data_IF_740048962790
#
_entry.id   IF_740048962790
#
_cell.length_a   1.000
_cell.length_b   1.000
_cell.length_c   1.000
_cell.angle_alpha   90.00
_cell.angle_beta   90.00
_cell.angle_gamma   90.00
#
_symmetry.space_group_name_H-M   'P 1'
#
loop_
_entity.id
_entity.type
_entity.pdbx_description
1 polymer ?
#
# COMPACT_ATOMS: atom_id res chain seq x y z
N UNK A 1 -37.49 53.59 1.18
CA UNK A 1 -37.50 52.39 0.77
C UNK A 1 -36.91 50.86 1.60
N UNK A 2 -35.91 51.13 2.49
CA UNK A 2 -36.02 49.87 3.44
C UNK A 2 -37.33 49.60 4.58
N UNK A 3 -37.92 50.87 5.03
CA UNK A 3 -39.29 50.53 5.89
C UNK A 3 -40.25 49.62 5.02
N UNK A 4 -40.23 49.23 4.39
CA UNK A 4 -41.16 48.00 3.58
C UNK A 4 -40.33 46.51 3.65
N UNK A 5 -39.17 46.58 3.87
CA UNK A 5 -38.49 45.73 4.00
C UNK A 5 -38.49 44.95 5.67
N UNK A 6 -38.44 45.88 6.51
CA UNK A 6 -38.43 45.35 7.51
C UNK A 6 -39.48 44.68 8.41
N UNK A 7 -40.82 44.80 7.49
CA UNK A 7 -41.63 43.67 9.05
C UNK A 7 -41.39 42.06 8.18
N UNK A 8 -40.90 41.96 6.95
CA UNK A 8 -39.68 40.30 6.71
C UNK A 8 -38.53 40.11 7.29
N UNK A 9 -37.65 41.07 7.15
CA UNK A 9 -36.17 40.72 7.75
C UNK A 9 -36.39 40.26 9.36
N UNK A 10 -37.42 41.22 9.91
CA UNK A 10 -37.25 41.23 11.63
C UNK A 10 -37.81 39.10 12.00
N UNK A 11 -38.84 38.80 11.49
CA UNK A 11 -38.92 36.97 11.26
C UNK A 11 -37.75 36.13 11.03
N UNK A 12 -36.94 37.02 10.11
CA UNK A 12 -35.93 35.89 9.36
C UNK A 12 -34.44 36.05 10.62
N UNK A 13 -34.76 37.39 11.30
CA UNK A 13 -33.46 37.31 11.89
C UNK A 13 -33.32 36.71 13.29
N UNK A 14 -35.06 36.69 13.32
CA UNK A 14 -35.74 35.61 14.92
C UNK A 14 -35.13 34.31 14.53
N UNK A 15 -35.74 33.44 13.16
CA UNK A 15 -35.25 32.46 12.51
C UNK A 15 -33.74 32.06 12.49
N UNK A 16 -32.87 32.93 12.30
CA UNK A 16 -31.44 32.96 12.11
C UNK A 16 -31.11 32.72 13.43
N UNK A 17 -31.11 33.68 14.53
CA UNK A 17 -30.99 33.34 16.11
C UNK A 17 -31.48 31.87 16.61
N UNK A 18 -31.88 31.59 16.04
CA UNK A 18 -32.86 30.39 16.73
C UNK A 18 -32.46 29.11 16.43
N UNK A 19 -31.70 29.17 15.02
CA UNK A 19 -30.78 28.76 13.98
C UNK A 19 -29.30 28.15 14.32
N UNK A 20 -28.88 29.58 15.07
CA UNK A 20 -27.40 30.01 15.29
C UNK A 20 -27.49 29.21 16.87
N UNK A 21 -28.48 29.67 17.51
CA UNK A 21 -28.56 28.60 19.00
C UNK A 21 -28.78 27.47 19.08
N UNK A 22 -29.54 26.85 18.33
CA UNK A 22 -29.43 25.45 18.42
C UNK A 22 -28.15 24.76 17.53
N UNK A 23 -27.36 25.51 16.91
CA UNK A 23 -26.01 24.49 16.26
C UNK A 23 -25.12 25.03 17.38
N UNK A 24 -24.80 25.92 18.41
CA UNK A 24 -23.90 26.22 19.59
C UNK A 24 -24.31 24.91 20.10
N UNK A 25 -25.70 24.79 20.93
CA UNK A 25 -26.11 23.78 21.36
C UNK A 25 -25.45 22.19 21.11
N UNK A 26 -25.51 21.63 19.97
CA UNK A 26 -25.26 20.96 19.43
C UNK A 26 -23.75 20.74 19.34
N UNK A 27 -23.05 22.06 18.90
CA UNK A 27 -21.39 22.22 19.14
C UNK A 27 -20.92 21.78 20.51
N UNK A 28 -21.56 22.48 21.36
CA UNK A 28 -21.31 22.26 22.68
C UNK A 28 -21.16 20.65 23.04
N UNK A 29 -22.37 19.83 22.77
CA UNK A 29 -22.50 18.75 23.37
C UNK A 29 -21.44 17.60 22.42
N UNK A 30 -20.99 18.38 20.69
CA UNK A 30 -20.29 17.13 20.48
C UNK A 30 -18.76 17.60 20.82
N UNK A 31 -18.43 18.72 21.13
CA UNK A 31 -17.30 18.59 21.95
C UNK A 31 -16.73 18.01 23.35
N UNK A 32 -18.27 17.99 23.82
CA UNK A 32 -18.27 17.26 25.47
C UNK A 32 -17.78 15.74 25.10
N UNK A 33 -18.57 15.54 24.41
CA UNK A 33 -18.43 14.22 24.27
C UNK A 33 -17.31 13.83 23.13
N UNK A 34 -17.02 14.16 22.75
CA UNK A 34 -15.81 13.38 22.05
C UNK A 34 -14.63 13.97 22.31
N UNK A 35 -14.47 15.53 22.57
CA UNK A 35 -13.03 16.16 23.06
C UNK A 35 -13.08 16.12 24.31
N UNK A 36 -14.12 15.96 25.43
CA UNK A 36 -13.85 16.36 26.56
C UNK A 36 -13.87 17.96 26.64
N UNK A 37 -14.19 18.54 26.54
CA UNK A 37 -13.95 20.38 26.22
C UNK A 37 -14.99 21.28 25.63
N UNK A 38 -15.61 22.59 25.64
CA UNK A 38 -16.55 22.99 25.34
C UNK A 38 -16.20 23.70 24.14
N UNK A 39 -16.85 24.05 23.17
CA UNK A 39 -17.11 24.64 21.77
C UNK A 39 -16.45 25.86 21.55
N UNK A 40 -15.51 25.99 20.77
CA UNK A 40 -14.81 27.43 20.24
C UNK A 40 -15.87 28.28 19.93
N UNK A 41 -15.78 29.50 20.67
CA UNK A 41 -16.48 31.00 20.02
C UNK A 41 -16.04 31.28 18.73
N UNK A 42 -17.44 31.10 18.46
CA UNK A 42 -17.35 31.89 16.81
C UNK A 42 -17.60 33.23 16.79
N UNK A 43 -17.08 33.70 17.54
CA UNK A 43 -17.39 35.11 17.49
C UNK A 43 -16.56 35.97 16.48
N UNK A 44 -16.56 36.75 15.20
CA UNK A 44 -15.20 36.91 14.47
C UNK A 44 -14.51 38.13 14.54
N UNK A 45 -15.11 38.73 15.97
CA UNK A 45 -14.05 40.24 16.72
C UNK A 45 -12.96 38.85 17.75
N UNK A 46 -13.48 37.85 18.59
CA UNK A 46 -12.71 37.79 19.30
C UNK A 46 -11.71 36.53 18.04
N UNK A 47 -12.06 35.84 16.78
CA UNK A 47 -11.11 35.16 15.55
C UNK A 47 -9.90 35.56 15.17
N UNK A 48 -10.06 37.22 15.52
CA UNK A 48 -8.61 37.81 15.69
C UNK A 48 -7.54 37.93 16.65
N UNK A 49 -8.18 37.38 17.63
CA UNK A 49 -7.05 36.54 18.47
C UNK A 49 -6.91 35.97 19.23
N UNK A 50 -8.04 34.66 18.64
CA UNK A 50 -8.01 33.66 19.06
C UNK A 50 -7.66 32.58 17.62
N UNK A 51 -6.66 32.79 17.30
CA UNK A 51 -6.21 31.45 17.32
C UNK A 51 -5.60 30.81 18.66
N UNK A 52 -6.16 29.98 19.25
CA UNK A 52 -5.64 29.34 20.83
C UNK A 52 -4.27 29.19 19.98
N UNK A 53 -3.44 29.63 20.99
CA UNK A 53 -2.10 29.33 21.22
C UNK A 53 -2.54 27.35 21.09
N UNK A 54 -2.36 26.70 20.02
CA UNK A 54 -2.86 25.04 20.23
C UNK A 54 -0.73 24.62 20.59
N UNK A 55 -0.54 25.54 21.97
CA UNK A 55 0.48 25.27 22.99
C UNK A 55 -0.02 24.37 23.81
N UNK A 56 -0.97 22.86 23.53
CA UNK A 56 -0.30 21.98 23.82
C UNK A 56 0.52 21.05 22.94
N UNK A 57 2.08 21.47 23.27
CA UNK A 57 3.12 20.89 22.95
C UNK A 57 2.83 19.74 23.67
N UNK A 58 2.65 18.93 22.73
CA UNK A 58 2.14 17.50 23.15
C UNK A 58 3.26 16.59 22.78
N UNK A 59 4.28 17.05 23.96
CA UNK A 59 5.59 16.67 24.08
C UNK A 59 5.36 14.93 24.19
N UNK A 60 4.85 14.11 24.23
CA UNK A 60 4.02 12.68 24.19
C UNK A 60 4.44 12.61 22.36
N UNK A 61 3.72 13.57 21.62
CA UNK A 61 3.68 12.98 20.18
C UNK A 61 4.98 13.54 19.47
N UNK A 62 5.79 14.43 19.74
CA UNK A 62 7.36 14.95 20.21
C UNK A 62 8.09 14.29 20.48
N UNK A 63 8.52 13.67 21.43
CA UNK A 63 8.70 12.56 21.76
C UNK A 63 8.96 11.30 21.01
N UNK A 64 7.86 10.92 21.18
CA UNK A 64 7.44 9.53 20.10
C UNK A 64 7.90 9.50 18.65
N UNK A 65 7.92 10.64 18.16
CA UNK A 65 8.32 11.36 16.83
C UNK A 65 9.38 11.24 16.62
N UNK A 66 10.52 11.75 18.02
CA UNK A 66 11.72 11.74 17.89
C UNK A 66 12.40 10.37 18.08
N UNK A 67 11.62 9.38 19.13
CA UNK A 67 12.12 8.31 18.95
C UNK A 67 11.97 7.34 17.70
N UNK A 68 11.05 7.39 17.21
CA UNK A 68 10.62 6.84 15.89
C UNK A 68 11.25 7.14 15.24
N UNK A 69 11.97 8.89 14.62
CA UNK A 69 13.11 9.13 13.64
C UNK A 69 14.13 8.50 14.10
N UNK A 70 14.62 8.51 15.09
CA UNK A 70 16.14 7.81 15.66
C UNK A 70 16.05 6.43 15.20
N UNK A 71 14.87 5.39 15.60
CA UNK A 71 14.81 3.66 15.23
C UNK A 71 14.83 4.09 13.75
N UNK A 72 14.15 4.97 12.82
CA UNK A 72 13.99 4.90 11.74
C UNK A 72 15.69 4.46 11.02
N UNK A 73 16.09 5.82 11.76
CA UNK A 73 17.93 6.46 10.97
C UNK A 73 18.78 5.15 11.54
N UNK A 74 18.43 4.02 12.83
CA UNK A 74 19.20 3.12 12.81
C UNK A 74 19.06 2.19 12.07
N UNK A 75 17.55 2.22 11.58
CA UNK A 75 16.74 1.30 10.22
C UNK A 75 17.66 0.83 9.12
N UNK A 76 17.88 2.64 8.85
CA UNK A 76 18.45 2.84 7.37
C UNK A 76 19.86 2.64 7.37
N UNK A 77 20.98 2.69 8.75
CA UNK A 77 21.88 2.38 8.21
C UNK A 77 22.02 0.82 8.15
N UNK A 78 21.73 0.00 8.96
CA UNK A 78 21.84 -1.65 8.73
C UNK A 78 20.92 -2.10 7.61
N UNK A 79 20.29 -1.36 6.56
CA UNK A 79 19.46 -1.36 5.37
C UNK A 79 20.35 -0.98 4.68
N UNK A 80 21.48 -0.32 4.71
CA UNK A 80 22.05 0.50 3.62
C UNK A 80 22.76 -0.04 3.98
N UNK A 81 23.85 -0.90 4.61
CA UNK A 81 24.56 -1.84 4.74
C UNK A 81 24.27 -2.78 4.44
N UNK A 82 23.47 -3.56 4.83
CA UNK A 82 22.73 -4.66 4.34
C UNK A 82 23.41 -4.93 2.31
N UNK A 83 22.58 -3.92 2.30
CA UNK A 83 22.74 -3.26 0.54
C UNK A 83 23.96 -3.36 0.29
N UNK A 84 24.57 -2.62 0.63
CA UNK A 84 26.52 -2.68 -0.05
C UNK A 84 27.12 -3.71 0.12
N UNK A 85 26.80 -4.23 0.73
CA UNK A 85 27.26 -5.55 1.02
C UNK A 85 26.50 -6.56 0.14
N UNK A 86 25.63 -6.66 -0.18
CA UNK A 86 24.82 -7.43 -1.17
C UNK A 86 25.14 -6.94 -2.53
N UNK A 87 25.68 -5.59 -2.67
CA UNK A 87 26.10 -5.02 -4.23
C UNK A 87 27.32 -5.55 -4.31
N UNK A 88 27.93 -5.60 -3.40
CA UNK A 88 29.71 -6.00 -3.68
C UNK A 88 29.72 -7.60 -3.67
N UNK A 89 29.00 -8.09 -3.29
CA UNK A 89 28.92 -9.44 -3.42
C UNK A 89 28.14 -9.72 -4.96
N UNK A 90 27.46 -9.32 -5.11
CA UNK A 90 26.66 -9.61 -6.61
C UNK A 90 27.83 -8.95 -7.63
N UNK A 91 28.71 -7.59 -7.42
CA UNK A 91 29.46 -7.19 -8.69
C UNK A 91 31.02 -8.31 -8.26
N UNK A 92 31.10 -9.22 -7.49
CA UNK A 92 32.00 -9.83 -7.33
C UNK A 92 31.68 -11.36 -8.25
N UNK A 93 30.74 -11.47 -8.28
CA UNK A 93 29.95 -12.82 -8.65
C UNK A 93 30.02 -12.94 -10.11
N UNK A 94 30.10 -13.81 -10.91
CA UNK A 94 29.89 -14.00 -12.09
C UNK A 94 29.04 -14.30 -12.25
N UNK A 95 28.40 -13.45 -13.77
CA UNK A 95 27.21 -13.74 -14.33
C UNK A 95 26.55 -15.00 -14.17
N UNK A 96 27.52 -15.80 -14.60
CA UNK A 96 26.20 -17.02 -15.29
C UNK A 96 26.01 -17.50 -13.83
N UNK A 97 26.63 -17.24 -12.60
CA UNK A 97 26.28 -17.50 -11.11
C UNK A 97 25.35 -16.78 -10.42
N UNK A 98 24.33 -15.96 -11.26
CA UNK A 98 23.39 -15.07 -10.74
C UNK A 98 22.19 -15.46 -10.66
N UNK A 99 20.81 -15.18 -9.69
CA UNK A 99 19.88 -15.44 -9.48
C UNK A 99 18.98 -14.86 -11.30
N UNK A 100 18.11 -15.29 -11.98
CA UNK A 100 17.46 -14.99 -13.20
C UNK A 100 17.13 -13.93 -12.56
N UNK A 101 17.11 -12.28 -13.15
CA UNK A 101 16.99 -11.44 -12.70
C UNK A 101 15.78 -10.64 -13.56
N UNK A 102 15.62 -11.11 -14.89
CA UNK A 102 14.57 -10.87 -15.79
C UNK A 102 13.11 -10.46 -15.22
N UNK A 103 12.07 -9.98 -15.63
CA UNK A 103 10.87 -9.36 -15.07
C UNK A 103 10.16 -10.66 -16.34
N UNK A 104 9.83 -11.39 -16.14
CA UNK A 104 9.41 -12.42 -17.38
C UNK A 104 7.78 -11.49 -18.35
N UNK A 105 7.65 -10.28 -18.06
CA UNK A 105 6.65 -9.65 -18.40
C UNK A 105 7.12 -8.22 -18.93
N UNK A 106 6.75 -7.73 -19.99
CA UNK A 106 6.89 -6.82 -20.59
C UNK A 106 5.81 -5.74 -19.95
N UNK A 107 6.34 -4.07 -19.61
CA UNK A 107 5.35 -3.34 -19.92
C UNK A 107 4.45 -3.39 -18.60
N UNK A 108 4.78 -4.12 -17.27
CA UNK A 108 4.07 -4.06 -16.47
C UNK A 108 3.33 -3.19 -15.15
N UNK A 109 2.56 -2.49 -14.73
CA UNK A 109 2.66 -1.36 -13.58
C UNK A 109 2.47 -1.95 -12.76
N UNK A 110 3.03 -1.42 -11.23
CA UNK A 110 3.31 -1.62 -9.54
C UNK A 110 1.97 -2.08 -9.32
N UNK A 111 0.57 -1.65 -9.90
CA UNK A 111 -0.81 -2.04 -9.68
C UNK A 111 -0.97 -3.03 -10.06
N UNK A 112 -0.35 -4.11 -10.66
CA UNK A 112 -0.51 -5.39 -11.36
C UNK A 112 0.22 -6.22 -10.19
N UNK A 113 1.01 -6.20 -9.84
CA UNK A 113 1.82 -7.26 -9.08
C UNK A 113 1.00 -7.58 -7.64
N UNK A 114 0.28 -8.29 -7.09
CA UNK A 114 -0.14 -9.04 -6.30
C UNK A 114 0.75 -9.21 -5.01
N UNK A 115 0.58 -8.22 -4.30
CA UNK A 115 1.40 -9.06 -2.89
C UNK A 115 1.09 -9.59 -2.37
N UNK A 116 1.50 -11.63 -2.60
CA UNK A 116 1.77 -12.67 -1.49
C UNK A 116 2.69 -13.33 -1.62
N UNK A 117 3.39 -12.79 -0.66
CA UNK A 117 4.38 -14.17 -0.74
C UNK A 117 3.97 -14.41 0.88
N UNK A 118 3.71 -15.73 1.40
CA UNK A 118 3.75 -16.06 2.25
C UNK A 118 2.21 -16.84 2.68
N UNK A 119 1.73 -17.01 4.36
CA UNK A 119 0.91 -17.94 4.43
C UNK A 119 -0.46 -17.23 4.09
N UNK A 120 -1.49 -17.48 2.97
CA UNK A 120 -2.45 -17.06 2.79
C UNK A 120 -4.02 -17.99 3.40
N UNK A 121 -4.95 -17.34 3.43
CA UNK A 121 -6.30 -17.94 3.66
C UNK A 121 -6.84 -18.82 2.42
N UNK A 122 -7.04 -20.12 2.26
CA UNK A 122 -7.76 -20.21 1.19
C UNK A 122 -9.06 -19.98 1.64
N UNK A 123 -9.70 -19.82 0.39
CA UNK A 123 -10.84 -19.29 0.78
C UNK A 123 -12.27 -20.28 1.02
N UNK A 124 -11.83 -21.31 0.36
CA UNK A 124 -12.78 -22.68 -0.29
C UNK A 124 -12.51 -23.28 1.46
N UNK A 125 -11.11 -23.69 1.22
CA UNK A 125 -10.86 -24.65 2.73
C UNK A 125 -10.66 -23.93 3.99
N UNK A 126 -10.97 -22.61 3.75
CA UNK A 126 -10.61 -21.91 4.99
C UNK A 126 -9.06 -21.83 6.07
N UNK A 127 -8.23 -22.39 5.62
CA UNK A 127 -7.20 -23.01 5.67
C UNK A 127 -5.84 -22.27 5.45
N UNK A 128 -5.21 -22.04 6.21
CA UNK A 128 -3.39 -21.67 6.00
C UNK A 128 -2.71 -22.38 4.24
N UNK A 129 -2.67 -21.61 3.33
CA UNK A 129 -1.59 -22.49 2.50
C UNK A 129 -0.31 -21.64 2.33
N UNK A 130 0.38 -22.01 1.93
CA UNK A 130 1.36 -21.31 1.73
C UNK A 130 1.82 -20.92 0.43
N UNK A 131 2.05 -19.32 0.01
CA UNK A 131 1.77 -18.97 -1.49
C UNK A 131 3.09 -18.57 -1.54
N UNK A 132 4.63 -19.24 -2.37
CA UNK A 132 5.58 -19.23 -2.59
C UNK A 132 5.75 -18.60 -3.91
N UNK A 133 5.02 -17.70 -4.69
CA UNK A 133 5.60 -17.13 -5.48
C UNK A 133 5.07 -16.05 -5.47
N UNK A 134 4.90 -14.46 -6.45
CA UNK A 134 4.66 -13.83 -7.12
C UNK A 134 3.34 -13.54 -8.03
N UNK A 135 2.53 -13.36 -7.76
CA UNK A 135 0.87 -13.28 -8.55
C UNK A 135 0.78 -12.36 -9.51
N UNK A 136 1.50 -12.13 -10.83
CA UNK A 136 1.01 -10.86 -11.53
C UNK A 136 -0.05 -10.90 -12.27
N UNK A 137 -0.92 -9.94 -12.70
CA UNK A 137 -2.62 -9.46 -12.76
C UNK A 137 -2.54 -9.29 -14.36
N UNK A 138 -2.78 -10.02 -15.09
CA UNK A 138 -2.34 -9.92 -16.50
C UNK A 138 -3.77 -10.54 -17.36
N UNK A 139 -4.03 -9.99 -18.55
CA UNK A 139 -4.68 -10.29 -19.20
C UNK A 139 -4.26 -11.98 -19.86
N UNK A 140 -5.37 -13.03 -20.42
CA UNK A 140 -5.23 -14.06 -21.11
C UNK A 140 -4.31 -13.85 -22.25
N UNK A 141 -3.11 -14.70 -22.56
CA UNK A 141 -2.51 -14.43 -23.68
C UNK A 141 -1.69 -13.62 -23.43
N UNK A 142 -1.16 -13.25 -22.96
CA UNK A 142 0.08 -11.80 -22.40
C UNK A 142 1.22 -12.89 -22.09
N UNK A 143 2.45 -12.59 -22.90
CA UNK A 143 3.05 -13.57 -23.81
C UNK A 143 4.11 -13.16 -22.37
N UNK A 144 4.50 -14.64 -21.82
CA UNK A 144 5.34 -14.57 -20.59
C UNK A 144 7.24 -15.08 -21.32
N UNK A 145 7.77 -14.32 -20.73
CA UNK A 145 8.97 -15.11 -20.45
C UNK A 145 10.18 -14.88 -19.55
N UNK A 146 11.13 -16.05 -19.81
CA UNK A 146 11.98 -16.62 -18.78
C UNK A 146 12.60 -15.33 -17.91
N UNK A 147 12.81 -15.60 -17.02
CA UNK A 147 13.61 -14.41 -16.17
C UNK A 147 14.84 -14.60 -15.97
N UNK A 148 15.60 -15.82 -16.82
CA UNK A 148 17.04 -15.80 -17.31
C UNK A 148 17.25 -16.98 -18.22
N UNK A 149 18.46 -16.82 -18.72
CA UNK A 149 18.66 -18.22 -19.47
C UNK A 149 18.57 -19.43 -18.68
N UNK A 150 18.51 -20.35 -19.38
CA UNK A 150 18.54 -22.12 -18.88
C UNK A 150 17.71 -23.05 -19.61
N UNK A 151 17.13 -23.90 -18.80
CA UNK A 151 16.92 -25.24 -19.47
C UNK A 151 15.64 -25.26 -19.29
N UNK A 152 14.59 -25.93 -19.97
CA UNK A 152 13.42 -26.62 -19.40
C UNK A 152 13.12 -28.04 -19.36
N UNK A 153 13.31 -28.08 -17.54
CA UNK A 153 13.21 -29.71 -17.22
C UNK A 153 11.92 -29.74 -16.48
N UNK A 154 10.59 -29.13 -16.60
CA UNK A 154 9.42 -29.82 -16.36
C UNK A 154 8.30 -28.85 -17.51
N UNK A 155 7.67 -29.80 -17.89
CA UNK A 155 5.84 -29.06 -18.11
C UNK A 155 5.11 -30.04 -17.80
N UNK A 156 4.19 -29.25 -17.16
CA UNK A 156 2.75 -29.81 -16.54
C UNK A 156 1.73 -29.06 -17.25
N UNK A 157 0.57 -30.16 -17.73
CA UNK A 157 -0.28 -29.39 -18.56
C UNK A 157 -1.91 -30.16 -17.24
N UNK A 158 -2.86 -28.78 -16.77
CA UNK A 158 -3.50 -29.49 -15.77
C UNK A 158 -4.70 -28.44 -16.05
N UNK A 159 -5.76 -28.59 -15.43
CA UNK A 159 -7.03 -27.66 -15.41
C UNK A 159 -7.39 -27.50 -14.10
N UNK A 160 -6.42 -28.31 -12.93
CA UNK A 160 -6.33 -27.96 -11.66
C UNK A 160 -5.05 -27.40 -11.07
N UNK A 161 -4.90 -26.93 -9.67
CA UNK A 161 -3.70 -26.97 -8.78
C UNK A 161 -3.53 -25.64 -9.71
N UNK A 162 -1.86 -25.74 -9.65
CA UNK A 162 -1.58 -24.65 -11.03
C UNK A 162 -1.96 -24.73 -12.08
N UNK A 163 -2.70 -25.15 -12.62
CA UNK A 163 -2.64 -25.21 -14.27
C UNK A 163 -2.00 -25.65 -14.89
N UNK A 164 -1.27 -25.17 -16.35
CA UNK A 164 -0.16 -25.34 -17.18
C UNK A 164 0.81 -24.54 -16.75
N UNK A 165 1.83 -25.51 -16.27
CA UNK A 165 3.32 -24.78 -15.45
C UNK A 165 4.62 -25.33 -16.39
N UNK A 166 5.39 -24.25 -16.12
CA UNK A 166 6.69 -24.43 -17.10
C UNK A 166 7.78 -24.40 -15.49
N UNK A 167 8.89 -25.46 -16.06
CA UNK A 167 9.30 -25.53 -14.38
C UNK A 167 11.22 -25.28 -16.06
N UNK A 168 12.09 -24.18 -15.09
CA UNK A 168 13.19 -23.98 -16.20
C UNK A 168 13.95 -24.30 -14.69
N UNK A 169 15.28 -24.44 -15.17
CA UNK A 169 16.64 -25.22 -14.74
C UNK A 169 17.52 -23.73 -15.52
N UNK A 170 18.14 -22.97 -14.14
CA UNK A 170 19.06 -21.98 -14.33
C UNK A 170 20.20 -22.59 -14.05
N UNK A 171 21.78 -21.54 -14.60
CA UNK A 171 23.20 -21.78 -13.24
C UNK A 171 22.79 -21.43 -12.05
N UNK A 172 23.73 -22.22 -11.16
CA UNK A 172 23.79 -22.16 -9.74
C UNK A 172 22.55 -22.80 -8.88
N UNK A 173 21.59 -23.40 -9.69
CA UNK A 173 20.64 -24.11 -9.10
C UNK A 173 19.97 -23.36 -8.51
N UNK A 174 19.41 -22.45 -9.49
CA UNK A 174 18.37 -21.57 -9.30
C UNK A 174 17.17 -22.53 -10.35
N UNK A 175 15.55 -22.46 -9.85
CA UNK A 175 14.56 -22.95 -10.77
C UNK A 175 13.49 -21.53 -10.35
N UNK A 176 12.74 -21.23 -11.80
CA UNK A 176 11.84 -20.96 -11.91
C UNK A 176 10.72 -21.56 -12.88
N UNK A 177 9.65 -21.10 -11.92
CA UNK A 177 7.99 -22.14 -12.14
C UNK A 177 7.33 -20.89 -12.68
N UNK A 178 6.56 -21.43 -13.48
CA UNK A 178 5.35 -20.50 -14.76
C UNK A 178 4.08 -20.88 -14.25
N UNK A 179 3.08 -20.38 -13.74
CA UNK A 179 1.87 -21.27 -13.50
C UNK A 179 0.81 -20.45 -14.48
N UNK A 180 -0.54 -21.15 -14.39
CA UNK A 180 -1.60 -20.98 -14.81
C UNK A 180 -1.18 -20.15 -16.26
N UNK A 181 -0.14 -20.92 -16.62
CA UNK A 181 -0.41 -20.55 -18.16
C UNK A 181 -1.76 -20.89 -19.04
N UNK A 182 -1.90 -19.91 -20.22
CA UNK A 182 -3.01 -20.37 -20.94
C UNK A 182 -2.33 -21.08 -22.01
N UNK A 183 -1.16 -21.34 -22.62
CA UNK A 183 -0.56 -21.97 -23.47
C UNK A 183 0.87 -22.06 -23.31
N UNK A 184 1.71 -23.66 -23.76
CA UNK A 184 3.02 -23.62 -23.78
C UNK A 184 3.24 -23.35 -24.81
N UNK A 185 4.49 -22.51 -25.13
CA UNK A 185 4.87 -22.69 -26.77
C UNK A 185 6.37 -23.66 -26.99
N UNK A 186 6.88 -23.87 -25.47
CA UNK A 186 8.09 -24.26 -25.18
C UNK A 186 7.99 -26.10 -25.41
N UNK A 187 9.59 -26.68 -25.56
CA UNK A 187 9.14 -28.09 -25.19
C UNK A 187 10.22 -28.52 -24.10
N UNK A 188 9.95 -29.45 -23.24
CA UNK A 188 10.68 -30.25 -22.73
C UNK A 188 12.63 -30.26 -22.90
N UNK A 189 13.58 -29.94 -22.51
CA UNK A 189 14.64 -30.15 -23.22
C UNK A 189 15.18 -28.93 -23.58
N UNK A 190 14.00 -28.27 -24.16
CA UNK A 190 14.99 -26.42 -24.55
C UNK A 190 15.50 -25.73 -24.28
N UNK A 191 16.63 -25.12 -24.58
CA UNK A 191 17.40 -24.11 -24.01
C UNK A 191 16.58 -22.78 -24.46
N UNK A 192 16.61 -21.90 -23.02
CA UNK A 192 16.08 -20.81 -23.50
C UNK A 192 17.27 -19.41 -23.09
#
# INVERSE_FOLDING_TARGET
MYEKLYPQLLPQQQLLEDVISGLELKDEKIYGDVFQTHAPSVDPIQSLTAFPDDNVVNTSLISYAAEKSDSMYIKMFSVEANLREALVKVASTPQSSLPPMHLPLSDISFTQIGASIGNRTNPILKARVPHNGIDIIVPTGTSVLAAGDGKVVGIEKSNKGMGNTITIAHNSGYITRYAHLSTITVKRGSTI
#
